data_IF_905641431077
#
_entry.id   IF_905641431077
#
_cell.length_a   1.000
_cell.length_b   1.000
_cell.length_c   1.000
_cell.angle_alpha   90.00
_cell.angle_beta   90.00
_cell.angle_gamma   90.00
#
_symmetry.space_group_name_H-M   'P 1'
#
loop_
_entity.id
_entity.type
_entity.pdbx_description
1 polymer ?
#
# COMPACT_ATOMS: atom_id res chain seq x y z
N UNK A 1 -1.01 -18.83 -2.37
CA UNK A 1 -0.13 -17.86 -1.02
C UNK A 1 -0.07 -16.82 -0.61
N UNK A 2 0.51 -16.34 -1.60
CA UNK A 2 1.59 -15.10 -1.55
C UNK A 2 0.33 -13.91 -1.66
N UNK A 3 -0.60 -14.24 -2.60
CA UNK A 3 -1.76 -13.21 -2.88
C UNK A 3 -2.38 -12.65 -1.67
N UNK A 4 -3.16 -13.60 -0.66
CA UNK A 4 -3.62 -13.31 0.78
C UNK A 4 -2.80 -13.09 1.78
N UNK A 5 -1.43 -13.58 1.39
CA UNK A 5 -0.17 -12.73 2.68
C UNK A 5 -0.19 -11.70 2.24
N UNK A 6 0.08 -10.95 0.74
CA UNK A 6 0.24 -9.58 0.40
C UNK A 6 -0.60 -8.51 0.87
N UNK A 7 -2.42 -9.26 0.69
CA UNK A 7 -3.51 -8.53 0.97
C UNK A 7 -3.53 -8.28 2.75
N UNK A 8 -2.90 -9.00 3.38
CA UNK A 8 -3.05 -9.29 4.83
C UNK A 8 -2.17 -8.46 5.49
N UNK A 9 -0.93 -8.32 4.67
CA UNK A 9 -0.18 -7.20 4.42
C UNK A 9 -0.22 -5.56 4.44
N UNK A 10 -1.39 -5.31 3.31
CA UNK A 10 -1.40 -4.30 2.95
C UNK A 10 -2.64 -3.72 3.29
N UNK A 11 -3.42 -4.76 4.09
CA UNK A 11 -4.78 -3.93 5.12
C UNK A 11 -3.92 -3.48 6.30
N UNK A 12 -2.75 -4.49 7.11
CA UNK A 12 -2.11 -3.57 8.30
C UNK A 12 -1.37 -2.61 7.95
N UNK A 13 -1.00 -2.00 6.89
CA UNK A 13 -0.42 -1.01 5.93
C UNK A 13 -1.35 0.01 5.63
N UNK A 14 -3.07 -0.26 5.57
CA UNK A 14 -3.38 1.00 4.42
C UNK A 14 -3.72 2.10 5.47
N UNK A 15 -2.91 2.26 6.68
CA UNK A 15 -3.16 4.21 7.25
C UNK A 15 -1.94 4.00 7.27
N UNK A 16 -0.93 3.69 6.36
CA UNK A 16 0.53 4.20 6.76
C UNK A 16 1.15 5.07 5.48
N UNK A 17 -0.09 6.01 5.34
CA UNK A 17 0.13 6.90 4.22
C UNK A 17 1.44 8.06 3.80
N UNK A 18 1.90 7.60 3.17
CA UNK A 18 2.81 8.70 2.51
C UNK A 18 2.02 9.67 1.87
N UNK A 19 2.43 11.31 2.07
CA UNK A 19 1.66 12.12 1.70
C UNK A 19 2.86 13.62 0.92
N UNK A 20 2.31 14.09 0.06
CA UNK A 20 2.90 15.01 -0.23
C UNK A 20 2.11 16.34 -1.55
N UNK A 21 2.26 17.38 -0.75
CA UNK A 21 1.14 18.56 -1.67
C UNK A 21 0.22 17.84 -1.71
N UNK A 22 -0.75 17.64 -0.73
CA UNK A 22 -2.29 16.88 -0.89
C UNK A 22 -2.60 16.08 -1.46
N UNK A 23 -1.59 15.36 -2.08
CA UNK A 23 -1.93 13.89 -2.71
C UNK A 23 -1.05 12.60 -1.79
N UNK A 24 -1.86 11.36 -2.30
CA UNK A 24 -1.13 10.30 -1.46
C UNK A 24 0.10 9.94 -2.54
N UNK A 25 1.39 9.74 -2.26
CA UNK A 25 2.23 9.20 -2.75
C UNK A 25 2.87 7.48 -2.67
N UNK A 26 1.89 7.13 -1.80
CA UNK A 26 2.18 5.90 -1.20
C UNK A 26 2.13 5.40 -0.14
N UNK A 27 2.32 3.98 0.14
CA UNK A 27 2.57 3.53 1.70
C UNK A 27 4.25 3.76 2.19
N UNK A 28 4.14 3.54 3.60
CA UNK A 28 5.20 3.16 3.98
C UNK A 28 5.54 1.65 4.17
N UNK A 29 6.63 1.60 2.66
CA UNK A 29 7.29 0.13 2.23
C UNK A 29 8.00 -0.10 3.08
N UNK A 30 8.51 0.15 3.92
CA UNK A 30 9.28 -0.34 4.89
C UNK A 30 8.42 -1.08 6.30
N UNK A 31 7.20 -0.56 6.32
CA UNK A 31 6.93 -1.21 7.59
C UNK A 31 5.54 -1.87 6.88
N UNK A 32 5.46 -2.25 5.54
CA UNK A 32 5.13 -3.21 5.01
C UNK A 32 5.72 -4.05 4.76
N UNK A 33 7.01 -4.11 4.40
CA UNK A 33 8.27 -5.61 4.30
C UNK A 33 8.57 -6.13 5.74
N UNK A 34 8.77 -5.08 6.47
CA UNK A 34 8.82 -5.71 8.05
C UNK A 34 8.13 -6.26 8.68
N UNK A 35 6.67 -6.18 8.65
CA UNK A 35 5.49 -6.90 8.42
C UNK A 35 5.31 -8.34 7.73
N UNK A 36 5.96 -8.64 6.62
CA UNK A 36 5.97 -9.70 5.58
C UNK A 36 6.97 -10.43 6.11
N UNK A 37 8.34 -9.83 6.87
CA UNK A 37 9.21 -10.24 7.58
C UNK A 37 9.42 -11.29 8.38
N UNK A 38 8.78 -10.36 9.55
CA UNK A 38 7.81 -10.83 10.83
C UNK A 38 6.87 -12.16 10.57
N UNK A 39 6.03 -12.11 9.98
CA UNK A 39 5.61 -13.17 10.03
C UNK A 39 5.97 -14.23 8.71
N UNK A 40 7.17 -14.44 8.24
CA UNK A 40 8.08 -15.65 7.78
C UNK A 40 7.27 -15.46 6.18
N UNK A 41 7.24 -14.63 5.63
CA UNK A 41 6.36 -14.38 3.94
C UNK A 41 7.83 -14.33 3.49
N UNK A 42 7.81 -15.14 2.24
CA UNK A 42 8.88 -14.43 1.07
C UNK A 42 8.74 -13.48 0.81
N UNK A 43 9.74 -12.56 0.82
CA UNK A 43 9.82 -11.15 0.82
C UNK A 43 10.04 -10.23 -0.52
N UNK A 44 10.58 -11.36 -1.54
CA UNK A 44 10.49 -11.51 -2.89
C UNK A 44 8.82 -11.36 -3.58
N UNK A 45 8.45 -12.24 -3.60
CA UNK A 45 6.83 -12.25 -4.11
C UNK A 45 6.46 -10.73 -3.11
N UNK A 46 6.51 -10.57 -2.15
CA UNK A 46 5.58 -9.96 -1.30
C UNK A 46 6.19 -8.17 -2.03
N UNK A 47 7.57 -7.87 -2.05
CA UNK A 47 7.41 -6.72 -2.87
C UNK A 47 6.75 -6.56 -4.25
N UNK A 48 6.77 -7.74 -5.13
CA UNK A 48 5.73 -7.35 -6.39
C UNK A 48 4.71 -7.15 -6.04
N UNK A 49 3.80 -7.75 -5.34
CA UNK A 49 2.38 -7.31 -5.06
C UNK A 49 2.19 -6.06 -4.32
N UNK A 50 3.01 -5.86 -3.53
CA UNK A 50 2.88 -4.58 -2.22
C UNK A 50 2.52 -3.10 -3.59
N UNK A 51 3.93 -3.58 -4.59
CA UNK A 51 4.16 -2.50 -5.09
C UNK A 51 3.10 -2.36 -6.26
N UNK A 52 2.63 -3.38 -6.62
CA UNK A 52 1.18 -3.50 -7.22
C UNK A 52 -0.30 -3.08 -6.84
N UNK A 53 -0.12 -3.77 -5.46
CA UNK A 53 -1.02 -2.73 -4.25
C UNK A 53 -0.81 -1.20 -4.01
N UNK A 54 -0.03 -0.81 -4.27
CA UNK A 54 0.87 0.51 -3.47
C UNK A 54 0.15 1.53 -5.11
N UNK A 55 0.65 0.91 -6.32
CA UNK A 55 0.41 1.83 -7.38
C UNK A 55 -1.35 1.86 -7.83
N UNK A 56 -2.20 0.62 -7.22
CA UNK A 56 -3.99 0.84 -7.22
C UNK A 56 -4.39 1.34 -6.08
N UNK A 57 -3.97 1.43 -4.56
CA UNK A 57 -4.00 2.47 -3.91
C UNK A 57 -3.80 3.89 -4.26
N UNK A 58 -2.55 4.23 -4.58
CA UNK A 58 -2.33 5.73 -4.27
C UNK A 58 -3.66 6.52 -6.26
N UNK A 59 -3.71 5.45 -6.96
CA UNK A 59 -4.29 6.35 -7.83
C UNK A 59 -5.77 6.46 -7.52
N UNK A 60 -6.72 5.24 -6.69
CA UNK A 60 -7.96 5.99 -6.43
C UNK A 60 -7.92 6.63 -5.27
N UNK A 61 -7.60 6.82 -4.04
CA UNK A 61 -7.64 7.78 -3.67
C UNK A 61 -7.13 8.79 -3.89
N UNK A 62 -6.04 9.34 -4.74
CA UNK A 62 -6.30 10.81 -5.69
C UNK A 62 -6.96 10.55 -6.07
N UNK A 63 -8.26 10.23 -6.75
CA UNK A 63 -8.88 10.29 -7.93
C UNK A 63 -10.20 10.60 -6.70
N UNK A 64 -10.16 9.61 -5.72
CA UNK A 64 -11.43 10.27 -4.87
C UNK A 64 -11.19 11.46 -3.92
N UNK A 65 -10.19 11.89 -4.15
CA UNK A 65 -9.57 13.54 -3.20
C UNK A 65 -10.35 14.56 -4.24
N UNK A 66 -9.55 14.17 -5.49
CA UNK A 66 -9.85 15.41 -6.81
C UNK A 66 -11.56 15.57 -7.02
N UNK A 67 -12.37 14.20 -6.96
CA UNK A 67 -14.34 14.09 -6.80
C UNK A 67 -14.62 14.73 -6.14
N UNK A 68 -14.11 14.92 -4.68
CA UNK A 68 -14.12 15.63 -3.53
C UNK A 68 -14.24 17.24 -3.70
N UNK A 69 -12.89 17.61 -3.80
CA UNK A 69 -12.58 19.08 -4.17
C UNK A 69 -13.69 19.49 -5.30
N UNK A 70 -14.11 18.96 -5.82
CA UNK A 70 -15.32 19.36 -6.94
C UNK A 70 -16.86 19.52 -6.55
N UNK A 71 -17.29 19.14 -5.11
CA UNK A 71 -18.12 18.94 -4.86
C UNK A 71 -18.36 20.32 -3.47
#
# INVERSE_FOLDING_TARGET
MEGWEAWDVALKCAGQLRTAQFAIVGIDMNAALKIAEMFGYDTIAHTELLFSFEKGMVSSVNEALAQKEHQ
#
